data_IF_887040569229
#
_entry.id   IF_887040569229
#
_cell.length_a   1.000
_cell.length_b   1.000
_cell.length_c   1.000
_cell.angle_alpha   90.00
_cell.angle_beta   90.00
_cell.angle_gamma   90.00
#
_symmetry.space_group_name_H-M   'P 1'
#
loop_
_entity.id
_entity.type
_entity.pdbx_description
1 polymer ?
#
# COMPACT_ATOMS: atom_id res chain seq x y z
N UNK A 1 -18.45 24.08 10.09
CA UNK A 1 -18.57 22.95 8.58
C UNK A 1 -16.98 22.05 8.69
N UNK A 2 -16.86 20.91 8.90
CA UNK A 2 -15.83 20.19 9.42
C UNK A 2 -15.63 19.13 7.62
N UNK A 3 -14.50 19.78 7.09
CA UNK A 3 -13.98 19.01 6.28
C UNK A 3 -13.17 17.56 6.69
N UNK A 4 -13.93 16.58 6.06
CA UNK A 4 -13.17 16.02 5.71
C UNK A 4 -12.27 15.79 4.98
N UNK A 5 -10.21 15.27 5.94
CA UNK A 5 -9.12 15.09 4.68
C UNK A 5 -9.29 13.50 4.39
N UNK A 6 -9.34 13.05 3.24
CA UNK A 6 -9.47 11.76 2.65
C UNK A 6 -8.47 11.87 2.29
N UNK A 7 -7.80 10.40 1.62
CA UNK A 7 -6.48 10.10 0.71
C UNK A 7 -7.06 8.74 0.38
N UNK A 8 -7.19 8.92 -1.18
CA UNK A 8 -7.44 7.68 -2.06
C UNK A 8 -6.03 7.39 -2.38
N UNK A 9 -5.91 6.14 -2.31
CA UNK A 9 -4.23 4.97 -2.26
C UNK A 9 -4.61 3.92 -3.04
N UNK A 10 -4.01 4.05 -4.42
CA UNK A 10 -4.25 2.99 -4.97
C UNK A 10 -2.43 1.97 -5.32
N UNK A 11 -2.57 0.87 -5.05
CA UNK A 11 -1.50 -0.07 -5.16
C UNK A 11 -1.88 -1.21 -6.09
N UNK A 12 -0.63 -1.40 -6.79
CA UNK A 12 -0.59 -2.32 -7.25
C UNK A 12 1.10 -2.95 -6.85
N UNK A 13 0.89 -4.22 -7.57
CA UNK A 13 2.46 -5.05 -7.09
C UNK A 13 2.68 -6.49 -8.07
N UNK A 14 3.58 -6.85 -8.10
CA UNK A 14 3.98 -8.14 -8.95
C UNK A 14 5.04 -8.32 -9.34
N UNK A 15 5.36 -9.90 -9.46
CA UNK A 15 6.65 -10.30 -9.73
C UNK A 15 6.70 -11.23 -10.66
N UNK A 16 7.62 -11.22 -11.38
CA UNK A 16 7.82 -12.55 -12.85
C UNK A 16 8.36 -13.86 -12.28
N UNK A 17 7.63 -14.63 -12.03
CA UNK A 17 7.89 -15.68 -11.48
C UNK A 17 7.58 -16.04 -9.88
N UNK A 18 7.76 -17.00 -8.90
CA UNK A 18 6.98 -16.69 -7.49
C UNK A 18 7.93 -18.06 -6.56
N UNK A 19 9.38 -17.40 -6.35
CA UNK A 19 9.54 -15.31 -6.46
C UNK A 19 10.18 -15.62 -7.40
N UNK A 20 10.63 -14.59 -8.11
CA UNK A 20 11.19 -13.48 -9.39
C UNK A 20 11.74 -12.32 -8.94
N UNK A 21 11.84 -11.58 -10.10
CA UNK A 21 12.23 -10.05 -10.34
C UNK A 21 10.65 -9.43 -10.27
N UNK A 22 10.74 -8.50 -9.16
CA UNK A 22 8.95 -7.58 -9.09
C UNK A 22 9.17 -6.17 -8.65
N UNK A 23 8.25 -5.54 -8.14
CA UNK A 23 7.98 -4.40 -7.98
C UNK A 23 6.23 -3.65 -7.41
N UNK A 24 6.31 -2.98 -7.50
CA UNK A 24 4.92 -2.16 -6.93
C UNK A 24 5.31 -0.70 -6.96
N UNK A 25 3.82 -0.31 -7.20
CA UNK A 25 3.72 1.29 -7.79
C UNK A 25 2.46 1.74 -6.65
N UNK A 26 2.83 3.19 -6.41
CA UNK A 26 1.70 3.70 -5.44
C UNK A 26 1.22 4.98 -6.08
N UNK A 27 -0.09 5.71 -6.29
CA UNK A 27 -0.22 6.74 -6.29
C UNK A 27 -1.59 6.85 -5.10
N UNK A 28 -1.23 8.09 -4.51
CA UNK A 28 -1.62 8.72 -3.31
C UNK A 28 -2.53 10.09 -3.86
N UNK A 29 -3.32 10.08 -4.05
CA UNK A 29 -4.86 11.36 -4.58
C UNK A 29 -4.90 11.75 -2.85
N UNK A 30 -4.73 13.03 -2.72
CA UNK A 30 -5.13 14.16 -1.96
C UNK A 30 -5.61 15.26 -2.45
N UNK A 31 -7.17 15.76 -2.51
CA UNK A 31 -7.46 16.85 -3.18
C UNK A 31 -7.09 17.18 -4.64
N UNK A 32 -6.26 17.78 -4.96
CA UNK A 32 -5.82 17.60 -6.21
C UNK A 32 -4.22 17.91 -6.52
N UNK A 33 -3.53 17.17 -5.36
CA UNK A 33 -2.54 16.70 -4.88
C UNK A 33 -2.08 15.20 -5.53
N UNK A 34 -1.56 15.32 -6.03
CA UNK A 34 -0.88 13.42 -6.38
C UNK A 34 0.76 12.96 -6.41
N UNK A 35 0.78 11.98 -5.86
CA UNK A 35 2.27 11.54 -5.34
C UNK A 35 2.28 10.02 -5.68
N UNK A 36 3.50 10.16 -6.17
CA UNK A 36 3.42 8.49 -6.66
C UNK A 36 4.74 8.34 -6.38
N UNK A 37 4.80 6.67 -6.23
CA UNK A 37 5.64 5.99 -5.06
C UNK A 37 6.04 4.93 -6.28
N UNK A 38 7.56 4.39 -6.34
CA UNK A 38 7.35 3.04 -6.69
C UNK A 38 8.87 1.99 -6.16
N UNK A 39 8.89 0.63 -6.64
CA UNK A 39 10.34 0.21 -6.00
C UNK A 39 9.96 -1.00 -6.43
N UNK A 40 11.36 -1.13 -7.35
CA UNK A 40 11.78 -2.67 -7.98
C UNK A 40 12.98 -3.82 -6.79
N UNK A 41 12.59 -4.63 -7.01
CA UNK A 41 13.07 -6.06 -6.23
C UNK A 41 13.49 -6.89 -7.33
N UNK A 42 14.63 -7.72 -6.75
CA UNK A 42 15.53 -8.59 -7.63
C UNK A 42 14.87 -9.78 -7.60
N UNK A 43 14.12 -10.07 -5.96
CA UNK A 43 13.76 -11.16 -5.92
C UNK A 43 12.21 -11.31 -4.89
N UNK A 44 11.21 -11.66 -5.24
CA UNK A 44 10.37 -11.11 -4.65
C UNK A 44 9.00 -12.09 -5.03
N UNK A 45 8.19 -12.07 -4.31
CA UNK A 45 6.54 -12.82 -4.39
C UNK A 45 5.00 -11.65 -4.93
N UNK A 46 4.33 -12.13 -5.66
CA UNK A 46 3.36 -11.32 -6.08
C UNK A 46 2.69 -10.95 -4.92
N UNK A 47 2.15 -11.35 -3.99
CA UNK A 47 1.48 -10.96 -2.61
C UNK A 47 2.65 -10.11 -1.63
N UNK A 48 4.47 -10.44 -1.65
CA UNK A 48 5.01 -9.65 -1.10
C UNK A 48 4.99 -7.80 -1.72
N UNK A 49 4.66 -8.13 -3.22
CA UNK A 49 4.82 -6.30 -3.72
C UNK A 49 3.64 -6.30 -2.89
N UNK A 50 2.31 -6.84 -3.26
CA UNK A 50 1.26 -6.44 -3.15
C UNK A 50 0.99 -5.77 -1.61
N UNK A 51 1.12 -6.41 -0.71
CA UNK A 51 1.63 -6.10 0.95
C UNK A 51 2.59 -4.81 0.97
N UNK A 52 3.64 -4.94 0.55
CA UNK A 52 4.72 -4.23 0.62
C UNK A 52 4.03 -2.59 -0.06
N UNK A 53 3.21 -2.79 -1.16
CA UNK A 53 2.76 -1.31 -1.72
C UNK A 53 1.83 -0.81 -0.75
N UNK A 54 1.06 -1.18 -0.10
CA UNK A 54 0.20 -0.87 1.10
C UNK A 54 1.18 -0.58 2.14
N UNK A 55 1.74 -1.21 2.75
CA UNK A 55 2.63 -0.70 4.08
C UNK A 55 3.25 0.56 3.83
N UNK A 56 4.00 0.59 2.42
CA UNK A 56 4.51 1.42 2.08
C UNK A 56 3.63 2.74 1.87
N UNK A 57 2.78 2.86 1.47
CA UNK A 57 1.66 3.98 1.73
C UNK A 57 1.01 4.17 2.50
N UNK A 58 1.03 3.42 3.35
CA UNK A 58 0.74 4.09 4.90
C UNK A 58 1.47 4.91 5.66
N UNK A 59 2.94 4.05 4.87
CA UNK A 59 4.07 4.53 6.13
C UNK A 59 4.61 6.06 5.28
N UNK A 60 3.87 6.65 4.25
CA UNK A 60 3.95 7.60 3.66
C UNK A 60 3.15 8.60 3.88
N UNK A 61 2.37 8.27 4.90
CA UNK A 61 1.08 9.35 5.47
C UNK A 61 1.39 9.73 6.95
N UNK A 62 2.03 10.54 7.36
CA UNK A 62 2.44 11.03 8.83
C UNK A 62 0.90 11.59 9.52
N UNK A 63 0.13 12.23 9.15
CA UNK A 63 -1.51 12.66 9.62
C UNK A 63 -2.00 11.30 9.92
N UNK A 64 -2.67 11.37 11.45
CA UNK A 64 -3.39 10.12 11.91
C UNK A 64 -5.11 10.68 12.02
N UNK A 65 -4.89 12.00 11.47
CA UNK A 65 -6.51 12.19 11.43
C UNK A 65 -7.17 12.19 10.03
N UNK A 66 -6.54 11.77 9.17
CA UNK A 66 -6.93 11.14 7.86
C UNK A 66 -7.44 10.14 7.62
N UNK A 67 -8.43 10.10 6.90
CA UNK A 67 -9.09 9.19 6.32
C UNK A 67 -8.73 8.29 4.68
N UNK A 68 -8.20 7.37 5.25
CA UNK A 68 -7.71 6.41 3.96
C UNK A 68 -8.62 5.66 3.62
N UNK A 69 -8.58 5.32 2.15
CA UNK A 69 -9.13 4.67 1.04
C UNK A 69 -8.19 3.84 0.27
N UNK A 70 -8.12 2.69 0.44
CA UNK A 70 -7.00 1.42 -0.13
C UNK A 70 -8.04 1.20 -1.17
N UNK A 71 -7.51 1.33 -2.26
CA UNK A 71 -8.06 0.40 -3.45
C UNK A 71 -7.14 -0.48 -4.19
N UNK A 72 -7.38 -1.52 -3.79
CA UNK A 72 -6.61 -2.97 -4.10
C UNK A 72 -7.16 -4.18 -4.87
N UNK A 73 -6.37 -4.65 -5.94
CA UNK A 73 -7.91 -5.82 -6.54
C UNK A 73 -7.05 -7.19 -6.40
N UNK A 74 -5.92 -7.37 -5.14
CA UNK A 74 -5.56 -8.35 -4.61
C UNK A 74 -6.33 -8.49 -3.43
N UNK A 75 -6.87 -9.98 -3.68
CA UNK A 75 -7.82 -10.69 -2.60
C UNK A 75 -6.97 -10.91 -1.63
N UNK A 76 -5.34 -10.99 -1.18
CA UNK A 76 -4.52 -11.43 -0.02
C UNK A 76 -4.45 -10.18 0.30
N UNK A 77 -4.09 -8.76 0.19
CA UNK A 77 -4.39 -7.75 1.00
C UNK A 77 -5.37 -7.18 1.67
N UNK A 78 -6.32 -7.32 0.84
CA UNK A 78 -7.83 -7.34 0.97
C UNK A 78 -8.40 -8.15 2.68
N UNK A 79 -8.06 -9.10 2.51
CA UNK A 79 -7.55 -10.03 3.80
C UNK A 79 -7.04 -9.87 5.05
N UNK A 80 -5.78 -9.86 4.59
CA UNK A 80 -4.39 -9.11 5.57
C UNK A 80 -5.05 -8.35 6.23
N UNK A 81 -5.82 -7.01 5.48
CA UNK A 81 -6.61 -5.86 6.74
C UNK A 81 -7.66 -6.28 7.21
N UNK A 82 -8.21 -6.93 6.88
CA UNK A 82 -9.46 -7.00 7.40
C UNK A 82 -9.29 -8.08 8.90
N UNK A 83 -8.53 -9.01 8.53
CA UNK A 83 -7.74 -9.87 9.67
C UNK A 83 -6.30 -9.44 10.06
N UNK A 84 -6.26 -8.28 10.39
CA UNK A 84 -5.40 -7.15 10.80
C UNK A 84 -4.09 -7.65 10.50
N UNK A 85 -3.67 -8.41 9.72
CA UNK A 85 -2.13 -9.25 9.78
C UNK A 85 -1.26 -7.74 9.09
N UNK A 86 -1.94 -6.83 8.65
CA UNK A 86 -1.14 -5.69 7.82
C UNK A 86 -0.68 -4.63 9.07
N UNK A 87 -1.46 -4.52 10.16
CA UNK A 87 -1.10 -4.01 11.53
C UNK A 87 -0.07 -4.20 12.34
N UNK A 88 -0.25 -5.88 12.05
CA UNK A 88 1.25 -6.29 12.88
C UNK A 88 2.66 -6.56 12.11
N UNK A 89 2.39 -6.37 10.98
CA UNK A 89 3.60 -6.28 9.86
C UNK A 89 4.11 -4.89 9.71
N UNK A 90 3.39 -3.52 10.00
CA UNK A 90 3.81 -2.19 10.12
C UNK A 90 4.60 -2.34 11.23
N UNK A 91 4.04 -2.85 12.70
CA UNK A 91 4.67 -2.30 13.90
C UNK A 91 6.07 -3.50 13.88
N UNK A 92 6.49 -4.30 12.87
CA UNK A 92 7.54 -4.89 13.12
C UNK A 92 8.50 -4.37 12.08
N UNK A 93 7.92 -3.37 11.33
CA UNK A 93 9.01 -2.92 10.61
C UNK A 93 9.57 -1.33 10.99
N UNK A 94 9.31 -0.61 12.34
CA UNK A 94 9.41 0.54 12.85
C UNK A 94 9.87 -0.55 14.40
#
# INVERSE_FOLDING_TARGET
MFLKKMINIYTDGSSRGNPGPGGYGIVLLYKDKRKELSQGYRLTTNNRMELTAVIKALQSIKNDQIEITIYSDSKYVVESIEKGWIWNWEKKLF
#
